data_IF_718922148952
#
_entry.id   IF_718922148952
#
_cell.length_a   1.000
_cell.length_b   1.000
_cell.length_c   1.000
_cell.angle_alpha   90.00
_cell.angle_beta   90.00
_cell.angle_gamma   90.00
#
_symmetry.space_group_name_H-M   'P 1'
#
loop_
_entity.id
_entity.type
_entity.pdbx_description
1 polymer ?
#
# COMPACT_ATOMS: atom_id res chain seq x y z
N UNK A 1 44.25 10.26 21.01
CA UNK A 1 44.36 9.11 20.87
C UNK A 1 45.36 9.04 20.01
N UNK A 2 46.53 7.90 20.16
CA UNK A 2 47.61 7.45 19.94
C UNK A 2 47.51 7.43 18.35
N UNK A 3 48.54 7.76 17.87
CA UNK A 3 48.82 7.49 16.18
C UNK A 3 48.84 5.84 15.84
N UNK A 4 49.08 4.67 16.67
CA UNK A 4 48.66 3.44 16.28
C UNK A 4 47.51 3.22 16.45
N UNK A 5 46.44 3.92 16.76
CA UNK A 5 44.78 3.68 17.17
C UNK A 5 44.15 4.20 16.09
N UNK A 6 44.63 5.40 15.61
CA UNK A 6 44.23 6.14 14.24
C UNK A 6 44.76 5.11 12.90
N UNK A 7 45.80 4.20 12.91
CA UNK A 7 46.14 3.59 11.71
C UNK A 7 45.13 1.90 11.95
N UNK A 8 45.09 1.70 13.08
CA UNK A 8 44.49 0.22 13.16
C UNK A 8 42.78 0.92 12.83
N UNK A 9 42.33 1.66 13.45
CA UNK A 9 40.70 2.21 13.09
C UNK A 9 40.59 2.44 11.38
N UNK A 10 41.31 3.04 11.42
CA UNK A 10 41.79 3.32 9.54
C UNK A 10 41.03 2.36 8.36
N UNK A 11 42.24 1.49 9.31
CA UNK A 11 41.97 0.01 8.31
C UNK A 11 40.74 -0.67 8.43
N UNK A 12 40.18 -0.82 9.57
CA UNK A 12 39.00 -1.03 9.98
C UNK A 12 37.69 -0.20 9.30
N UNK A 13 38.28 1.20 8.93
CA UNK A 13 37.56 2.21 8.52
C UNK A 13 37.28 1.41 6.77
N UNK A 14 38.29 1.34 6.35
CA UNK A 14 38.31 1.10 5.28
C UNK A 14 37.58 -0.56 4.48
N UNK A 15 38.10 -1.57 5.71
CA UNK A 15 36.86 -2.53 5.76
C UNK A 15 35.49 -2.50 5.77
N UNK A 16 35.06 -1.09 6.48
CA UNK A 16 33.55 -0.77 6.38
C UNK A 16 33.48 -1.87 8.19
N UNK A 17 34.21 -1.83 8.81
CA UNK A 17 34.02 -2.76 9.95
C UNK A 17 33.98 -1.76 11.81
N UNK A 18 33.84 -0.43 10.96
CA UNK A 18 33.49 0.18 12.35
C UNK A 18 32.40 1.05 13.03
N UNK A 19 32.34 1.12 14.22
CA UNK A 19 31.19 1.41 14.76
C UNK A 19 31.07 3.26 14.59
N UNK A 20 29.72 3.80 14.78
CA UNK A 20 29.20 4.88 14.56
C UNK A 20 29.87 6.06 15.31
N UNK A 21 30.32 5.28 16.66
CA UNK A 21 31.25 6.00 18.02
C UNK A 21 32.76 6.35 17.48
N UNK A 22 33.24 4.96 16.57
CA UNK A 22 34.39 5.02 16.19
C UNK A 22 35.08 6.16 14.89
N UNK A 23 34.14 6.30 14.06
CA UNK A 23 33.62 6.73 12.85
C UNK A 23 33.64 8.50 13.48
N UNK A 24 33.09 8.53 14.42
CA UNK A 24 32.86 10.22 14.55
C UNK A 24 34.19 10.74 15.85
N UNK A 25 34.58 9.32 15.98
CA UNK A 25 35.96 10.01 16.76
C UNK A 25 36.87 10.23 15.41
N UNK A 26 37.15 9.40 14.70
CA UNK A 26 38.01 9.67 13.53
C UNK A 26 37.73 10.70 12.96
N UNK A 27 36.40 11.38 12.56
CA UNK A 27 36.00 12.88 12.08
C UNK A 27 36.51 13.73 12.66
N UNK A 28 36.24 13.51 14.22
CA UNK A 28 37.03 14.58 15.21
C UNK A 28 38.31 14.76 15.17
N UNK A 29 39.49 13.60 14.66
CA UNK A 29 41.03 13.43 14.81
C UNK A 29 40.81 14.17 13.71
N UNK A 30 40.26 14.43 12.64
CA UNK A 30 40.73 14.46 11.13
C UNK A 30 40.41 15.80 10.76
N UNK A 31 39.50 16.72 11.90
CA UNK A 31 39.44 17.86 12.27
C UNK A 31 40.35 19.03 12.43
N UNK A 32 41.23 18.33 13.50
CA UNK A 32 42.46 19.08 13.73
C UNK A 32 43.93 18.89 12.84
N UNK A 33 45.02 19.45 13.29
CA UNK A 33 45.96 19.52 12.61
C UNK A 33 46.85 17.85 12.75
N UNK A 34 46.69 17.48 11.88
CA UNK A 34 47.57 16.09 11.91
C UNK A 34 48.85 15.52 11.19
N UNK A 35 49.53 14.56 11.59
CA UNK A 35 51.20 14.50 10.89
C UNK A 35 51.06 14.12 9.19
N UNK A 36 52.41 14.69 8.92
CA UNK A 36 51.81 14.84 7.52
C UNK A 36 51.75 13.49 6.79
N UNK A 37 52.39 12.05 7.29
CA UNK A 37 52.02 11.13 6.72
C UNK A 37 50.67 10.43 6.56
N UNK A 38 49.18 11.60 7.30
CA UNK A 38 47.75 11.05 7.52
C UNK A 38 47.06 12.53 6.93
N UNK A 39 47.82 13.43 6.00
CA UNK A 39 47.52 14.66 5.26
C UNK A 39 46.46 14.30 4.42
N UNK A 40 46.88 13.81 3.53
CA UNK A 40 45.76 13.13 2.25
C UNK A 40 44.76 12.97 2.76
N UNK A 41 44.73 11.57 3.51
CA UNK A 41 43.21 11.28 4.24
C UNK A 41 42.95 12.17 5.30
N UNK A 42 43.20 12.98 5.87
CA UNK A 42 42.57 14.55 6.50
C UNK A 42 41.98 15.53 5.26
N UNK A 43 42.51 15.36 4.35
CA UNK A 43 42.16 16.05 2.90
C UNK A 43 40.42 15.58 2.87
N UNK A 44 40.86 14.17 2.65
CA UNK A 44 39.23 13.09 1.95
C UNK A 44 38.17 13.53 3.08
N UNK A 45 38.35 13.35 4.73
CA UNK A 45 37.65 13.35 5.54
C UNK A 45 37.01 14.84 5.48
N UNK A 46 37.92 15.99 5.57
CA UNK A 46 37.64 17.19 5.86
C UNK A 46 36.76 17.80 4.32
N UNK A 47 36.80 17.20 3.48
CA UNK A 47 36.48 17.31 2.07
C UNK A 47 34.51 16.70 2.02
N UNK A 48 34.59 15.32 2.86
CA UNK A 48 32.93 14.95 2.87
C UNK A 48 32.33 15.64 4.29
N UNK A 49 33.02 16.34 5.14
CA UNK A 49 32.45 17.32 5.60
C UNK A 49 31.95 18.13 5.37
N UNK A 50 32.97 19.00 4.58
CA UNK A 50 32.37 20.18 4.01
C UNK A 50 31.15 20.30 3.00
N UNK A 51 31.13 18.93 2.13
CA UNK A 51 30.25 18.56 1.42
C UNK A 51 29.09 18.06 1.60
N UNK A 52 28.97 17.53 3.20
CA UNK A 52 27.89 17.08 4.08
C UNK A 52 27.12 18.49 4.55
N UNK A 53 27.59 19.99 4.58
CA UNK A 53 26.95 21.01 4.65
C UNK A 53 26.46 21.60 3.78
N UNK A 54 26.70 21.31 2.83
CA UNK A 54 26.36 21.34 1.51
C UNK A 54 25.10 21.35 1.23
N UNK A 55 24.04 21.17 1.91
CA UNK A 55 22.45 20.33 1.74
C UNK A 55 22.46 21.24 0.04
N UNK A 56 22.07 19.97 -1.13
CA UNK A 56 21.89 19.82 -1.79
C UNK A 56 20.40 20.31 -1.94
N UNK A 57 20.00 21.85 -1.54
CA UNK A 57 18.49 22.34 -1.41
C UNK A 57 17.79 23.05 -2.77
N UNK A 58 18.43 22.20 -3.84
CA UNK A 58 17.48 22.46 -4.87
C UNK A 58 16.45 21.41 -5.33
N UNK A 59 15.06 22.09 -5.17
CA UNK A 59 13.92 22.02 -4.82
C UNK A 59 13.72 21.22 -5.94
N UNK A 60 14.69 21.20 -7.15
CA UNK A 60 14.51 21.00 -8.84
C UNK A 60 14.67 19.63 -8.36
N UNK A 61 15.89 18.70 -7.49
CA UNK A 61 16.40 17.62 -7.65
C UNK A 61 15.63 16.62 -6.90
N UNK A 62 14.75 17.16 -6.07
CA UNK A 62 13.76 16.38 -5.00
C UNK A 62 12.52 15.87 -5.67
N UNK A 63 12.22 16.47 -6.65
CA UNK A 63 10.90 16.63 -7.72
C UNK A 63 11.39 15.85 -9.00
N UNK A 64 12.57 15.94 -9.38
CA UNK A 64 12.85 15.10 -10.38
C UNK A 64 13.40 13.17 -10.14
N UNK A 65 13.89 13.18 -8.52
CA UNK A 65 14.37 12.41 -7.92
C UNK A 65 12.72 11.39 -7.74
N UNK A 66 11.52 12.28 -7.05
CA UNK A 66 10.55 11.60 -6.40
C UNK A 66 9.55 10.86 -8.32
N UNK A 67 10.35 11.45 -9.23
CA UNK A 67 9.39 11.33 -10.73
C UNK A 67 9.97 10.01 -10.99
N UNK A 68 11.13 10.44 -11.30
CA UNK A 68 11.66 8.80 -11.19
C UNK A 68 11.41 7.72 -10.45
N UNK A 69 11.25 7.98 -8.86
CA UNK A 69 10.79 6.85 -8.48
C UNK A 69 9.53 6.46 -8.56
N UNK A 70 8.28 7.60 -8.80
CA UNK A 70 6.98 7.26 -9.20
C UNK A 70 6.64 6.20 -10.07
N UNK A 71 7.77 6.42 -11.39
CA UNK A 71 7.51 5.77 -12.43
C UNK A 71 8.21 4.24 -12.30
N UNK A 72 8.67 4.09 -11.50
CA UNK A 72 9.05 2.31 -10.94
C UNK A 72 8.38 2.01 -10.30
N UNK A 73 7.38 2.59 -9.88
CA UNK A 73 6.07 2.11 -8.62
C UNK A 73 4.80 1.30 -9.38
N UNK A 74 4.83 -0.05 -9.29
CA UNK A 74 3.39 -0.16 -9.78
C UNK A 74 2.18 0.41 -9.33
N UNK A 75 1.61 0.93 -10.03
CA UNK A 75 0.46 1.74 -10.15
C UNK A 75 -0.55 0.40 -9.32
N UNK A 76 -0.40 -0.04 -7.80
CA UNK A 76 -1.73 -1.16 -7.08
C UNK A 76 -3.02 -0.41 -7.62
N UNK A 77 -3.64 -1.10 -8.14
CA UNK A 77 -5.08 -0.65 -8.09
C UNK A 77 -5.68 -1.34 -6.70
N UNK A 78 -6.28 0.44 -5.89
CA UNK A 78 -6.33 0.14 -4.44
C UNK A 78 -8.28 0.04 -4.91
N UNK A 79 -8.79 -0.82 -4.68
CA UNK A 79 -10.35 -1.54 -4.16
C UNK A 79 -10.96 -0.83 -3.39
N UNK A 80 -11.24 -0.01 -3.29
CA UNK A 80 -12.21 0.15 -1.79
C UNK A 80 -13.03 -0.85 -1.43
N UNK A 81 -12.68 -1.69 -0.87
CA UNK A 81 -13.15 -2.63 -0.06
C UNK A 81 -14.82 -2.52 0.72
N UNK A 82 -14.90 -1.60 1.20
CA UNK A 82 -16.16 -0.60 1.58
C UNK A 82 -17.37 -0.46 0.82
N UNK A 83 -17.00 0.16 -0.23
CA UNK A 83 -18.04 0.49 -1.12
C UNK A 83 -17.87 -0.78 -2.02
N UNK A 84 -17.73 -1.75 -2.38
CA UNK A 84 -18.10 -3.64 -2.86
C UNK A 84 -19.03 -3.54 -1.67
N UNK A 85 -18.80 -3.62 -0.51
CA UNK A 85 -19.52 -4.25 0.52
C UNK A 85 -21.00 -3.69 0.55
N UNK A 86 -21.05 -1.78 0.37
CA UNK A 86 -22.19 -1.42 0.46
C UNK A 86 -22.82 -1.96 -1.04
N UNK A 87 -22.17 -2.00 -1.99
CA UNK A 87 -23.02 -2.77 -2.99
C UNK A 87 -23.51 -4.09 -2.71
N UNK A 88 -22.62 -5.17 -2.22
CA UNK A 88 -23.16 -6.61 -1.86
C UNK A 88 -24.31 -6.44 -0.54
N UNK A 89 -24.09 -5.74 0.29
CA UNK A 89 -25.36 -5.59 0.71
C UNK A 89 -26.84 -4.82 0.40
N UNK A 90 -26.41 -4.20 -0.50
CA UNK A 90 -27.79 -3.45 -1.06
C UNK A 90 -28.19 -4.55 -2.20
N UNK A 91 -27.47 -5.72 -2.72
CA UNK A 91 -28.35 -6.69 -3.53
C UNK A 91 -28.51 -8.11 -2.73
N UNK A 92 -28.02 -7.92 -1.33
CA UNK A 92 -28.94 -9.17 -0.32
C UNK A 92 -30.10 -8.23 -0.36
N UNK A 93 -30.01 -6.90 0.19
CA UNK A 93 -31.94 -6.81 1.06
C UNK A 93 -32.83 -6.75 -0.82
N UNK A 94 -32.31 -6.55 -1.59
CA UNK A 94 -33.16 -6.70 -2.84
C UNK A 94 -33.80 -8.46 -3.06
N UNK A 95 -32.81 -9.05 -2.81
CA UNK A 95 -32.85 -10.55 -3.00
C UNK A 95 -33.81 -11.05 -1.66
N UNK A 96 -33.78 -10.63 -0.35
CA UNK A 96 -34.76 -10.62 0.61
C UNK A 96 -35.98 -9.96 0.30
N UNK A 97 -35.91 -8.82 0.45
CA UNK A 97 -37.43 -8.55 -0.49
C UNK A 97 -38.22 -9.59 -1.03
N UNK A 98 -37.23 -9.97 -2.33
CA UNK A 98 -37.74 -10.39 -3.48
C UNK A 98 -38.61 -12.26 -3.12
N UNK A 99 -37.78 -12.75 -2.17
CA UNK A 99 -37.86 -13.99 -1.61
C UNK A 99 -39.50 -13.84 -0.78
N UNK A 100 -39.31 -12.48 0.02
CA UNK A 100 -40.68 -12.27 1.18
C UNK A 100 -41.68 -12.03 0.10
N UNK A 101 -41.65 -11.47 -0.74
CA UNK A 101 -42.64 -10.86 -1.76
C UNK A 101 -42.93 -12.17 -2.45
N UNK A 102 -42.14 -12.98 -2.78
CA UNK A 102 -42.69 -14.47 -3.58
C UNK A 102 -43.28 -15.26 -2.88
N UNK A 103 -42.87 -15.42 -1.15
CA UNK A 103 -43.30 -16.48 -0.39
C UNK A 103 -44.65 -15.57 -0.15
N UNK A 104 -44.96 -14.57 0.15
CA UNK A 104 -46.65 -14.15 0.04
C UNK A 104 -47.59 -14.36 -0.65
N UNK A 105 -47.12 -14.05 -1.79
CA UNK A 105 -47.60 -14.84 -3.31
C UNK A 105 -48.03 -15.97 -3.03
N UNK A 106 -47.14 -16.69 -2.72
CA UNK A 106 -47.29 -18.18 -3.46
C UNK A 106 -48.10 -18.41 -1.98
N UNK A 107 -48.69 -17.85 -0.42
CA UNK A 107 -49.27 -18.52 0.16
C UNK A 107 -50.90 -17.75 -0.29
N UNK A 108 -51.02 -16.45 -0.91
CA UNK A 108 -51.96 -15.64 -1.13
C UNK A 108 -53.05 -16.46 -2.16
N UNK A 109 -51.71 -17.02 -2.88
CA UNK A 109 -52.48 -17.91 -4.42
C UNK A 109 -52.14 -19.61 -3.72
N UNK A 110 -52.79 -20.44 -3.04
CA UNK A 110 -52.34 -21.62 -2.88
C UNK A 110 -52.92 -22.32 -4.49
N UNK A 111 -51.72 -23.06 -4.81
CA UNK A 111 -51.84 -23.71 -5.49
C UNK A 111 -53.66 -25.05 -5.89
N UNK A 112 -53.81 -24.69 -4.60
CA UNK A 112 -55.59 -25.26 -4.70
C UNK A 112 -56.30 -24.80 -5.50
N UNK A 113 -56.50 -23.62 -6.18
CA UNK A 113 -57.27 -23.14 -7.14
C UNK A 113 -56.68 -23.98 -8.14
N UNK A 114 -57.04 -25.38 -7.66
CA UNK A 114 -57.48 -26.39 -8.94
C UNK A 114 -59.04 -25.72 -9.79
N UNK A 115 -58.72 -25.32 -11.33
CA UNK A 115 -59.81 -25.01 -12.10
C UNK A 115 -60.98 -25.33 -11.57
N UNK A 116 -62.44 -24.87 -11.06
CA UNK A 116 -63.21 -25.44 -10.42
C UNK A 116 -63.72 -26.24 -11.71
N UNK A 117 -63.01 -26.48 -12.83
CA UNK A 117 -63.94 -27.24 -13.79
C UNK A 117 -62.78 -28.10 -14.20
N UNK A 118 -62.61 -29.51 -13.79
CA UNK A 118 -61.32 -30.19 -14.73
C UNK A 118 -61.42 -30.46 -15.97
N UNK A 119 -62.44 -30.46 -16.79
CA UNK A 119 -62.88 -30.63 -18.10
C UNK A 119 -63.34 -29.52 -18.89
N UNK A 120 -62.56 -28.50 -19.78
CA UNK A 120 -63.19 -27.09 -20.42
C UNK A 120 -64.60 -27.15 -20.99
N UNK A 121 -64.57 -28.38 -21.18
CA UNK A 121 -66.22 -28.47 -22.28
C UNK A 121 -67.44 -28.09 -21.30
N UNK A 122 -67.22 -28.93 -19.77
CA UNK A 122 -68.05 -29.28 -18.76
C UNK A 122 -68.70 -27.24 -18.58
N UNK A 123 -67.80 -26.51 -18.70
CA UNK A 123 -67.60 -25.21 -18.18
C UNK A 123 -68.53 -24.43 -19.08
N UNK A 124 -68.64 -24.55 -20.62
CA UNK A 124 -68.83 -24.21 -21.74
C UNK A 124 -70.54 -24.51 -21.09
N UNK A 125 -70.74 -25.53 -21.56
CA UNK A 125 -72.19 -26.40 -21.37
C UNK A 125 -73.13 -25.48 -20.08
N UNK A 126 -72.59 -24.95 -18.86
CA UNK A 126 -72.82 -24.68 -17.50
C UNK A 126 -73.61 -22.96 -18.41
N UNK A 127 -72.34 -22.68 -18.94
CA UNK A 127 -72.83 -20.90 -19.74
C UNK A 127 -74.01 -20.99 -20.53
N UNK A 128 -74.39 -22.49 -20.94
CA UNK A 128 -75.46 -22.08 -22.48
C UNK A 128 -77.02 -22.56 -21.64
N UNK A 129 -76.83 -23.40 -20.24
CA UNK A 129 -77.93 -23.46 -19.09
C UNK A 129 -78.64 -22.53 -18.68
N UNK A 130 -77.99 -21.06 -18.59
CA UNK A 130 -78.84 -19.76 -18.60
C UNK A 130 -79.62 -19.22 -19.37
#
# INVERSE_FOLDING_TARGET
>A
MDSKQIHQLLERYWNCETSLEEERALRAYFRGQVPENLDEVAGLFRYFESQQQKEISSRDFDAQVKQRIRQHRPKGKVLNLAFALRIAAGLVVVMVAAYFVRQEIRKSYPAEVADTYSDPQLALEETKKR
#
